data_IF_331237547341
#
_entry.id   IF_331237547341
#
_cell.length_a   1.000
_cell.length_b   1.000
_cell.length_c   1.000
_cell.angle_alpha   90.00
_cell.angle_beta   90.00
_cell.angle_gamma   90.00
#
_symmetry.space_group_name_H-M   'P 1'
#
loop_
_entity.id
_entity.type
_entity.pdbx_description
1 polymer ?
#
# COMPACT_ATOMS: atom_id res chain seq x y z
N UNK A 1 -59.71 -7.66 -6.37
CA UNK A 1 -59.48 -6.28 -6.54
C UNK A 1 -58.60 -6.14 -5.43
N UNK A 2 -58.42 -7.05 -4.00
CA UNK A 2 -58.04 -6.63 -3.08
C UNK A 2 -56.38 -7.54 -2.95
N UNK A 3 -56.72 -8.72 -3.85
CA UNK A 3 -55.81 -9.70 -4.48
C UNK A 3 -54.61 -9.18 -5.08
N UNK A 4 -54.98 -8.55 -5.79
CA UNK A 4 -53.48 -7.84 -6.74
C UNK A 4 -53.00 -7.04 -5.72
N UNK A 5 -52.73 -6.87 -4.61
CA UNK A 5 -51.69 -5.69 -3.99
C UNK A 5 -51.03 -6.86 -3.38
N UNK A 6 -51.32 -7.99 -3.40
CA UNK A 6 -50.57 -8.65 -2.31
C UNK A 6 -49.55 -9.31 -3.20
N UNK A 7 -49.71 -9.76 -4.43
CA UNK A 7 -48.88 -10.08 -5.30
C UNK A 7 -47.78 -8.66 -5.73
N UNK A 8 -47.88 -7.80 -5.66
CA UNK A 8 -46.67 -6.80 -5.21
C UNK A 8 -45.77 -6.94 -4.44
N UNK A 9 -46.12 -6.98 -2.92
CA UNK A 9 -45.89 -6.94 -2.04
C UNK A 9 -44.62 -8.57 -2.47
N UNK A 10 -44.92 -9.68 -2.96
CA UNK A 10 -44.38 -10.74 -3.09
C UNK A 10 -42.96 -10.33 -3.49
N UNK A 11 -43.27 -9.99 -5.06
CA UNK A 11 -42.28 -9.69 -6.05
C UNK A 11 -41.24 -9.05 -5.04
N UNK A 12 -41.50 -8.13 -4.39
CA UNK A 12 -40.17 -7.32 -3.79
C UNK A 12 -39.65 -8.01 -2.96
N UNK A 13 -39.61 -8.38 -1.97
CA UNK A 13 -39.53 -9.46 -1.36
C UNK A 13 -37.83 -10.18 -2.01
N UNK A 14 -38.46 -10.84 -3.23
CA UNK A 14 -37.39 -11.60 -4.11
C UNK A 14 -36.14 -11.17 -3.96
N UNK A 15 -36.41 -9.72 -4.36
CA UNK A 15 -35.09 -9.59 -5.04
C UNK A 15 -34.61 -9.28 -3.83
N UNK A 16 -33.92 -9.09 -2.92
CA UNK A 16 -32.90 -8.91 -1.72
C UNK A 16 -31.76 -10.23 -1.80
N UNK A 17 -32.74 -11.34 -1.26
CA UNK A 17 -31.79 -13.04 -0.74
C UNK A 17 -30.81 -12.87 -2.25
N UNK A 18 -31.43 -12.13 -3.42
CA UNK A 18 -30.15 -12.27 -4.18
C UNK A 18 -29.11 -12.00 -4.72
N UNK A 19 -29.33 -10.36 -3.40
CA UNK A 19 -27.93 -10.06 -3.60
C UNK A 19 -26.68 -10.08 -2.65
N UNK A 20 -27.34 -10.47 -1.42
CA UNK A 20 -27.12 -11.24 -0.24
C UNK A 20 -25.58 -12.89 -0.72
N UNK A 21 -26.29 -13.10 -1.75
CA UNK A 21 -25.56 -14.59 -2.19
C UNK A 21 -24.64 -14.12 -2.49
N UNK A 22 -24.07 -13.28 -3.53
CA UNK A 22 -22.88 -12.29 -3.71
C UNK A 22 -21.79 -12.13 -3.60
N UNK A 23 -21.97 -11.64 -2.26
CA UNK A 23 -21.40 -11.31 -1.94
C UNK A 23 -20.31 -12.32 -0.85
N UNK A 24 -20.71 -13.03 -0.75
CA UNK A 24 -20.00 -14.50 0.22
C UNK A 24 -18.97 -15.05 -0.46
N UNK A 25 -18.61 -14.81 -1.86
CA UNK A 25 -17.65 -15.17 -2.76
C UNK A 25 -16.19 -14.66 -2.61
N UNK A 26 -16.30 -13.71 -2.24
CA UNK A 26 -15.51 -12.63 -2.57
C UNK A 26 -14.04 -12.28 -2.04
N UNK A 27 -13.12 -12.48 -2.27
CA UNK A 27 -11.66 -12.52 -1.92
C UNK A 27 -11.42 -11.38 -1.21
N UNK A 28 -10.53 -11.56 0.44
CA UNK A 28 -10.55 -10.69 1.04
C UNK A 28 -10.01 -9.44 0.30
N UNK A 29 -10.15 -8.39 0.07
CA UNK A 29 -9.24 -6.89 -0.46
C UNK A 29 -8.27 -7.02 0.17
N UNK A 30 -6.96 -7.06 -1.35
CA UNK A 30 -5.68 -6.77 -0.94
C UNK A 30 -5.51 -5.12 -1.27
N UNK A 31 -4.42 -4.77 -0.61
CA UNK A 31 -3.98 -3.18 -1.19
C UNK A 31 -2.77 -3.38 -1.92
N UNK A 32 -2.05 -1.97 -1.78
CA UNK A 32 -0.26 -1.89 -2.41
C UNK A 32 0.17 -0.48 -1.70
N UNK A 33 1.45 -0.51 -1.42
CA UNK A 33 2.07 0.24 -1.26
C UNK A 33 3.11 0.80 -2.74
N UNK A 34 3.10 2.01 -2.94
CA UNK A 34 4.12 2.61 -3.79
C UNK A 34 5.11 3.66 -3.20
N UNK A 35 6.35 3.30 -3.16
CA UNK A 35 7.76 4.00 -2.37
C UNK A 35 8.22 5.10 -3.32
N UNK A 36 8.24 6.45 -3.53
CA UNK A 36 8.77 6.75 -4.02
C UNK A 36 10.15 7.60 -3.46
N UNK A 37 11.36 7.47 -4.09
CA UNK A 37 12.97 8.30 -3.57
C UNK A 37 13.28 9.37 -4.52
N UNK A 38 12.94 10.44 -3.65
CA UNK A 38 13.30 11.52 -4.99
C UNK A 38 14.16 12.24 -4.52
N UNK A 39 15.71 13.53 -5.15
CA UNK A 39 16.16 14.30 -4.73
C UNK A 39 15.55 15.18 -4.66
N UNK A 40 17.03 16.20 -4.15
CA UNK A 40 16.67 17.48 -4.95
C UNK A 40 15.61 18.42 -5.60
N UNK A 41 16.03 18.00 -6.87
CA UNK A 41 15.02 18.16 -7.91
C UNK A 41 14.46 17.51 -8.66
N UNK A 42 13.54 16.10 -7.61
CA UNK A 42 12.57 15.48 -7.65
C UNK A 42 12.61 14.43 -8.60
N UNK A 43 14.01 14.27 -8.70
CA UNK A 43 14.38 13.81 -9.92
C UNK A 43 14.58 11.98 -9.09
N UNK A 44 13.86 10.70 -9.59
CA UNK A 44 13.89 9.73 -8.91
C UNK A 44 15.51 8.99 -8.30
N UNK A 45 15.44 8.81 -7.80
CA UNK A 45 16.53 7.58 -7.54
C UNK A 45 16.87 6.44 -7.70
N UNK A 46 17.14 5.48 -7.83
CA UNK A 46 17.47 4.34 -8.13
C UNK A 46 18.58 3.58 -7.07
N UNK A 47 17.77 2.61 -6.83
CA UNK A 47 18.82 1.55 -6.30
C UNK A 47 19.01 1.96 -4.84
N UNK A 48 18.01 2.25 -4.21
CA UNK A 48 17.51 2.72 -2.69
C UNK A 48 17.13 1.31 -2.40
N UNK A 49 17.80 1.21 -1.44
CA UNK A 49 16.67 -0.50 -0.71
C UNK A 49 15.66 -0.14 0.45
N UNK A 50 14.46 -0.35 -0.02
CA UNK A 50 13.37 -0.82 0.41
C UNK A 50 12.60 -1.67 0.98
N UNK A 51 12.75 -1.32 2.71
CA UNK A 51 12.04 -2.50 3.19
C UNK A 51 10.84 -2.25 3.70
N UNK A 52 9.79 -3.13 3.78
CA UNK A 52 9.14 -3.24 4.16
C UNK A 52 8.40 -4.17 5.42
N UNK A 53 7.94 -3.52 6.40
CA UNK A 53 7.68 -4.35 8.00
C UNK A 53 6.42 -4.37 7.97
N UNK A 54 5.97 -5.57 8.71
CA UNK A 54 4.62 -5.26 8.88
C UNK A 54 4.77 -5.27 10.84
N UNK A 55 3.90 -4.29 11.18
CA UNK A 55 3.75 -4.16 12.78
C UNK A 55 2.40 -5.60 13.02
N UNK A 56 3.47 -6.11 14.31
CA UNK A 56 2.90 -7.22 15.15
C UNK A 56 2.55 -6.70 16.25
N UNK A 57 1.70 -7.76 17.18
CA UNK A 57 1.88 -7.42 18.63
C UNK A 57 3.24 -7.72 18.88
N UNK A 58 3.64 -7.11 20.19
CA UNK A 58 5.06 -6.61 20.28
C UNK A 58 6.06 -6.42 19.44
N UNK A 59 5.89 -5.78 18.13
CA UNK A 59 7.50 -5.46 17.40
C UNK A 59 6.21 -5.57 15.78
N UNK A 60 7.47 -5.67 15.24
CA UNK A 60 7.61 -5.55 13.99
C UNK A 60 8.01 -6.70 12.98
N UNK A 61 7.92 -7.36 11.98
CA UNK A 61 8.52 -8.37 11.17
C UNK A 61 8.59 -8.04 9.58
N UNK A 62 9.98 -8.01 9.30
CA UNK A 62 10.35 -8.02 8.15
C UNK A 62 9.16 -8.61 7.24
N UNK A 63 7.81 -7.77 6.41
CA UNK A 63 7.71 -8.52 5.27
C UNK A 63 7.99 -8.52 3.80
N UNK A 64 8.58 -7.74 3.38
CA UNK A 64 8.99 -7.57 1.32
C UNK A 64 9.82 -6.99 1.58
N UNK A 65 10.60 -6.70 0.96
CA UNK A 65 12.32 -6.51 0.62
C UNK A 65 12.25 -5.77 -0.44
N UNK A 66 12.83 -4.73 -1.22
CA UNK A 66 12.77 -4.47 -2.62
C UNK A 66 13.38 -3.27 -3.09
N UNK A 67 13.98 -2.80 -4.45
CA UNK A 67 14.95 -1.44 -4.72
C UNK A 67 13.85 -0.94 -5.36
N UNK A 68 14.24 0.58 -5.19
CA UNK A 68 13.88 1.28 -6.23
C UNK A 68 14.12 1.07 -8.04
N UNK A 69 13.47 1.47 -8.57
CA UNK A 69 13.48 1.35 -10.17
C UNK A 69 14.36 2.56 -10.29
N UNK A 70 14.50 2.64 -11.73
CA UNK A 70 15.37 4.02 -12.33
C UNK A 70 14.73 5.20 -11.94
N UNK A 71 13.35 4.72 -12.24
CA UNK A 71 12.09 6.22 -11.71
C UNK A 71 12.22 6.46 -10.22
N UNK A 72 13.17 5.74 -9.69
CA UNK A 72 12.87 6.08 -8.04
C UNK A 72 11.71 5.35 -7.10
N UNK A 73 11.10 4.46 -8.03
CA UNK A 73 9.97 3.66 -7.27
C UNK A 73 10.14 2.33 -6.82
N UNK A 74 9.50 2.24 -5.44
CA UNK A 74 9.49 0.66 -5.58
C UNK A 74 8.00 0.42 -5.18
N UNK A 75 7.74 -0.71 -5.97
CA UNK A 75 6.13 -1.17 -5.53
C UNK A 75 6.02 -2.54 -4.72
N UNK A 76 4.74 -2.41 -3.14
CA UNK A 76 4.86 -3.70 -3.10
C UNK A 76 3.92 -4.14 -3.20
N UNK A 77 2.86 -5.47 -3.45
CA UNK A 77 2.09 -5.79 -3.51
C UNK A 77 1.04 -5.99 -4.81
N UNK A 78 1.66 -5.61 -5.96
CA UNK A 78 1.50 -5.12 -7.63
C UNK A 78 1.54 -6.38 -7.86
N UNK A 79 2.77 -7.45 -7.53
CA UNK A 79 2.65 -8.90 -7.91
C UNK A 79 2.75 -9.46 -6.65
N UNK A 80 2.34 -11.25 -6.61
CA UNK A 80 1.95 -11.92 -5.74
C UNK A 80 1.28 -12.22 -4.64
N UNK A 81 -0.66 -11.27 -5.07
CA UNK A 81 -1.19 -11.32 -4.44
C UNK A 81 -1.72 -9.71 -3.39
N UNK A 82 -0.77 -8.77 -4.03
CA UNK A 82 -0.97 -8.06 -3.00
C UNK A 82 -0.51 -7.58 -1.95
N UNK A 83 -1.54 -6.42 -0.71
CA UNK A 83 -0.50 -6.70 0.66
C UNK A 83 -1.99 -6.51 1.72
N UNK A 84 -2.21 -7.84 2.25
CA UNK A 84 -3.19 -7.38 3.55
C UNK A 84 -3.68 -5.74 4.33
N UNK A 85 -4.80 -6.05 5.18
CA UNK A 85 -4.72 -5.03 5.18
C UNK A 85 -3.65 -4.67 6.57
N UNK A 86 -3.27 -3.34 7.11
CA UNK A 86 -2.78 -3.09 8.29
C UNK A 86 -1.60 -2.37 8.42
N UNK A 87 -1.05 -2.34 9.47
CA UNK A 87 0.12 -0.78 9.84
C UNK A 87 1.22 -1.40 9.31
N UNK A 88 2.09 -0.66 8.14
CA UNK A 88 3.16 -1.14 7.93
C UNK A 88 4.42 -0.11 8.23
N UNK A 89 5.60 -0.35 8.16
CA UNK A 89 6.61 0.46 8.37
C UNK A 89 7.37 0.78 7.15
N UNK A 90 7.63 1.43 6.15
CA UNK A 90 8.36 1.65 5.23
C UNK A 90 9.85 2.18 5.71
N UNK A 91 10.95 1.52 5.85
CA UNK A 91 12.00 1.66 6.00
C UNK A 91 13.02 2.00 4.60
N UNK A 92 13.67 3.06 4.74
CA UNK A 92 14.44 3.12 3.14
C UNK A 92 16.38 3.19 4.11
N UNK A 93 17.23 2.65 3.00
CA UNK A 93 18.74 2.61 3.39
C UNK A 93 19.50 2.83 2.10
N UNK A 94 20.61 3.24 2.09
CA UNK A 94 21.23 3.77 1.10
C UNK A 94 22.67 2.93 1.16
N UNK A 95 22.89 2.28 -0.68
CA UNK A 95 24.35 1.38 -0.67
C UNK A 95 24.97 2.79 -1.10
N UNK A 96 25.07 4.03 -1.79
CA UNK A 96 25.57 4.76 -2.01
C UNK A 96 25.53 6.28 -1.96
N UNK A 97 26.22 6.95 -2.10
CA UNK A 97 26.35 8.65 -2.05
C UNK A 97 24.83 9.65 -1.99
N UNK A 98 23.68 8.93 -1.39
CA UNK A 98 22.69 9.47 -0.27
C UNK A 98 22.21 9.45 1.07
N UNK A 99 21.52 10.48 0.77
CA UNK A 99 21.27 10.72 2.27
C UNK A 99 19.92 11.26 2.72
N UNK A 100 19.17 10.90 3.57
CA UNK A 100 17.82 11.91 3.64
C UNK A 100 18.33 13.24 3.75
N UNK A 101 16.97 13.84 3.21
CA UNK A 101 17.28 15.02 3.27
C UNK A 101 16.64 15.72 4.81
N UNK A 102 17.11 17.12 5.10
CA UNK A 102 17.21 17.32 6.17
C UNK A 102 15.42 17.29 6.75
N UNK A 103 15.09 16.82 7.76
CA UNK A 103 13.75 16.77 8.22
C UNK A 103 13.00 15.38 7.91
N UNK A 104 14.18 15.15 6.70
CA UNK A 104 13.50 13.49 6.64
C UNK A 104 13.56 12.62 7.76
N UNK A 105 12.61 11.62 8.11
CA UNK A 105 13.13 10.29 8.55
C UNK A 105 13.25 8.88 7.62
N UNK A 106 13.79 8.23 8.30
CA UNK A 106 14.17 6.40 7.00
C UNK A 106 13.21 5.49 7.49
N UNK A 107 12.01 6.13 8.43
CA UNK A 107 11.26 5.05 8.65
C UNK A 107 10.03 6.20 8.45
N UNK A 108 9.02 5.38 7.84
CA UNK A 108 7.86 6.25 7.74
C UNK A 108 6.34 4.99 8.02
N UNK A 109 5.21 5.05 8.78
CA UNK A 109 4.20 4.62 8.68
C UNK A 109 3.02 4.92 7.96
N UNK A 110 2.80 3.40 7.42
CA UNK A 110 1.31 3.64 6.23
C UNK A 110 0.27 2.48 7.35
N UNK A 111 -0.68 3.20 6.44
CA UNK A 111 -1.96 1.86 7.24
C UNK A 111 -2.43 1.54 5.82
N UNK A 112 -2.82 0.84 5.35
CA UNK A 112 -3.36 -0.41 4.15
C UNK A 112 -4.85 -0.55 4.98
N UNK A 113 -5.76 -0.10 4.28
CA UNK A 113 -7.05 -0.72 3.81
C UNK A 113 -7.52 -1.69 2.93
N UNK A 114 -7.95 -2.40 3.13
CA UNK A 114 -8.67 -3.43 1.33
C UNK A 114 -8.56 -2.70 0.51
N UNK A 115 -7.92 -3.04 -0.62
CA UNK A 115 -8.18 -2.48 -1.94
C UNK A 115 -7.67 -1.26 -2.44
N UNK A 116 -6.90 -0.58 -1.10
CA UNK A 116 -6.18 0.85 -1.07
C UNK A 116 -5.13 0.62 -1.76
N UNK A 117 -4.52 1.46 -2.28
CA UNK A 117 -3.01 2.06 -3.18
C UNK A 117 -2.26 3.31 -2.20
N UNK A 118 -1.73 3.03 -1.46
CA UNK A 118 -1.10 3.84 -0.15
C UNK A 118 0.45 4.59 -1.30
N UNK A 119 0.83 5.66 -1.14
CA UNK A 119 1.64 6.54 -1.75
C UNK A 119 2.57 6.54 -0.22
N UNK A 120 3.91 6.53 -0.85
CA UNK A 120 5.16 7.31 0.41
C UNK A 120 6.25 8.19 -0.24
N UNK A 121 6.60 8.99 0.03
CA UNK A 121 7.59 9.91 -0.68
C UNK A 121 8.70 10.07 0.87
N UNK A 122 10.06 9.54 0.03
CA UNK A 122 11.32 10.12 0.56
C UNK A 122 12.29 11.20 -0.33
N UNK A 123 12.57 11.84 0.43
CA UNK A 123 13.61 13.14 -0.02
C UNK A 123 14.75 12.95 0.69
N UNK A 124 15.77 12.63 -0.49
CA UNK A 124 16.99 12.18 -0.36
C UNK A 124 18.04 13.75 -0.89
N UNK A 125 18.95 13.97 -0.30
CA UNK A 125 20.33 14.77 -1.04
C UNK A 125 21.67 14.04 -1.46
N UNK A 126 22.25 14.47 -1.90
CA UNK A 126 23.57 13.43 -2.49
C UNK A 126 24.63 13.79 -1.10
N UNK A 127 25.42 13.00 -0.97
CA UNK A 127 26.26 13.73 0.09
C UNK A 127 27.73 14.05 -0.64
N UNK A 128 28.30 14.59 -0.66
CA UNK A 128 29.67 14.94 -1.15
C UNK A 128 30.83 14.13 -1.34
N UNK A 129 31.60 14.17 -2.29
CA UNK A 129 32.09 13.20 -2.09
C UNK A 129 33.49 13.74 -1.42
N UNK A 130 33.57 12.76 -0.49
CA UNK A 130 34.41 13.15 0.32
C UNK A 130 34.89 14.07 0.73
N UNK A 131 35.27 14.78 1.51
CA UNK A 131 35.63 16.18 1.28
C UNK A 131 37.01 15.83 2.35
#
# INVERSE_FOLDING_TARGET
>A
MRVSRLLIVIAFASVFPILACSDSTSATPVGKVSVQVVDANNAGVHLVNVDLYKAVSGGVVLWRASRTSSDGIAIFGESGGGIGAGDYYVHVSFITNYQLAPGETNDKLVTVQGGDSVGVTFHVVTVGPGI
#
